data_IF_275317489030
#
_entry.id   IF_275317489030
#
_cell.length_a   1.000
_cell.length_b   1.000
_cell.length_c   1.000
_cell.angle_alpha   90.00
_cell.angle_beta   90.00
_cell.angle_gamma   90.00
#
_symmetry.space_group_name_H-M   'P 1'
#
loop_
_entity.id
_entity.type
_entity.pdbx_description
1 polymer ?
#
# COMPACT_ATOMS: atom_id res chain seq x y z
N UNK A 1 10.56 -8.78 -15.13
CA UNK A 1 9.39 -7.77 -14.24
C UNK A 1 8.98 -6.70 -15.18
N UNK A 2 7.54 -6.80 -15.32
CA UNK A 2 7.19 -5.96 -15.92
C UNK A 2 6.59 -3.98 -15.64
N UNK A 3 7.47 -3.77 -15.12
CA UNK A 3 8.03 -2.66 -14.11
C UNK A 3 7.67 -1.72 -15.08
N UNK A 4 6.60 -0.23 -14.95
CA UNK A 4 7.00 0.82 -16.07
C UNK A 4 8.53 1.65 -15.43
N UNK A 5 8.58 2.49 -16.84
CA UNK A 5 9.78 2.74 -17.05
C UNK A 5 10.59 3.59 -15.64
N UNK A 6 9.03 4.44 -15.31
CA UNK A 6 9.28 5.24 -13.74
C UNK A 6 10.08 4.71 -12.64
N UNK A 7 9.59 3.82 -12.82
CA UNK A 7 10.26 2.27 -11.64
C UNK A 7 11.56 1.73 -11.67
N UNK A 8 11.94 1.68 -12.61
CA UNK A 8 12.95 0.17 -13.37
C UNK A 8 14.75 1.18 -12.53
N UNK A 9 14.55 2.18 -12.32
CA UNK A 9 15.81 2.63 -11.81
C UNK A 9 15.79 3.94 -10.86
N UNK A 10 14.54 4.18 -9.78
CA UNK A 10 14.17 4.48 -8.98
C UNK A 10 13.89 4.14 -7.55
N UNK A 11 14.35 2.87 -7.43
CA UNK A 11 14.30 2.28 -6.10
C UNK A 11 15.38 1.68 -5.81
N UNK A 12 15.47 1.83 -4.31
CA UNK A 12 16.21 0.78 -3.64
C UNK A 12 16.43 -0.71 -3.04
N UNK A 13 15.11 -1.03 -3.18
CA UNK A 13 14.33 -2.28 -2.98
C UNK A 13 12.63 -2.03 -3.54
N UNK A 14 11.72 -3.48 -3.82
CA UNK A 14 10.94 -3.16 -4.84
C UNK A 14 9.50 -3.24 -4.01
N UNK A 15 9.43 -2.59 -3.21
CA UNK A 15 8.26 -1.48 -2.05
C UNK A 15 7.87 -0.07 -2.80
N UNK A 16 6.69 -0.16 -2.30
CA UNK A 16 5.58 0.79 -2.05
C UNK A 16 5.07 0.83 -0.42
N UNK A 17 5.32 1.94 -0.04
CA UNK A 17 4.89 2.30 0.96
C UNK A 17 2.99 2.39 0.62
N UNK A 18 2.39 1.69 1.61
CA UNK A 18 0.68 1.73 0.99
C UNK A 18 0.40 3.25 1.07
N UNK A 19 -0.85 3.83 0.85
CA UNK A 19 -1.73 4.88 0.99
C UNK A 19 -2.45 4.60 2.14
N UNK A 20 -1.91 5.54 3.44
CA UNK A 20 -2.84 4.84 4.47
C UNK A 20 -3.50 6.27 4.99
N UNK A 21 -5.18 5.76 5.45
CA UNK A 21 -5.91 6.53 5.84
C UNK A 21 -5.64 7.46 7.31
N UNK A 22 -6.02 8.43 7.25
CA UNK A 22 -5.42 9.68 8.49
C UNK A 22 -4.00 9.58 8.31
N UNK A 23 -2.67 8.47 8.55
CA UNK A 23 -1.16 7.86 8.93
C UNK A 23 -0.88 8.52 7.59
N UNK A 24 -1.38 8.47 6.18
CA UNK A 24 -0.02 9.00 5.12
C UNK A 24 -0.45 10.33 4.82
N UNK A 25 0.43 11.21 5.66
CA UNK A 25 0.62 12.79 5.32
C UNK A 25 1.96 12.96 4.13
N UNK A 26 2.35 14.06 4.19
CA UNK A 26 3.60 14.43 3.35
C UNK A 26 4.97 14.30 3.64
N UNK A 27 4.81 14.25 5.16
CA UNK A 27 6.23 13.80 6.04
C UNK A 27 6.21 12.02 5.90
N UNK A 28 5.39 11.31 5.97
CA UNK A 28 5.74 9.60 5.44
C UNK A 28 6.07 9.84 4.36
N UNK A 29 5.11 10.26 3.04
CA UNK A 29 5.98 10.19 1.71
C UNK A 29 6.95 10.55 0.90
N UNK A 30 7.28 11.84 1.88
CA UNK A 30 8.74 12.60 1.04
C UNK A 30 9.86 11.66 1.95
N UNK A 31 9.48 11.25 2.91
CA UNK A 31 10.83 10.43 3.75
C UNK A 31 10.38 9.24 2.98
N UNK A 32 9.54 8.67 2.31
CA UNK A 32 9.56 7.19 1.53
C UNK A 32 10.22 7.09 0.77
N UNK A 33 9.63 8.40 -0.30
CA UNK A 33 10.12 8.40 -1.46
C UNK A 33 12.21 8.96 -1.62
N UNK A 34 12.66 9.54 -0.29
CA UNK A 34 13.85 10.00 -0.21
C UNK A 34 14.60 9.01 0.35
N UNK A 35 14.45 7.51 0.76
CA UNK A 35 15.06 6.48 1.06
C UNK A 35 14.45 5.27 0.00
N UNK A 36 13.95 5.58 -1.33
CA UNK A 36 14.44 5.08 -2.18
C UNK A 36 13.15 3.90 -3.11
N UNK A 37 11.65 4.15 -1.93
CA UNK A 37 10.67 3.34 -2.29
C UNK A 37 9.55 4.83 -2.87
N UNK A 38 8.45 3.73 -3.29
CA UNK A 38 7.24 4.69 -3.59
C UNK A 38 6.90 4.98 -2.58
N UNK A 39 6.62 6.37 -2.02
CA UNK A 39 5.74 6.47 -0.98
C UNK A 39 4.36 6.94 -1.42
N UNK A 40 3.25 7.23 -0.74
CA UNK A 40 1.97 7.12 -1.27
C UNK A 40 1.17 7.73 -0.66
N UNK A 41 -0.27 8.27 -0.31
CA UNK A 41 -1.20 8.58 0.37
C UNK A 41 -2.54 8.99 -0.69
N UNK A 42 -3.90 8.45 0.66
CA UNK A 42 -5.19 8.97 0.08
C UNK A 42 -5.54 10.26 0.07
N UNK A 43 -5.99 10.79 -1.23
CA UNK A 43 -6.14 12.42 -1.26
C UNK A 43 -7.26 12.71 -0.51
N UNK A 44 -8.26 11.88 0.23
CA UNK A 44 -8.70 12.49 1.08
C UNK A 44 -8.04 12.76 2.74
N UNK A 45 -7.17 12.19 2.58
CA UNK A 45 -6.45 12.44 3.48
C UNK A 45 -6.26 14.00 3.68
N UNK A 46 -5.81 14.92 2.59
CA UNK A 46 -5.56 16.28 2.63
C UNK A 46 -7.11 16.69 2.76
N UNK A 47 -7.56 17.44 3.67
CA UNK A 47 -8.22 18.16 4.49
C UNK A 47 -8.39 19.34 5.07
N UNK A 48 -9.10 20.90 4.89
CA UNK A 48 -10.23 20.73 3.04
C UNK A 48 -9.24 20.27 1.73
N UNK A 49 -10.19 20.26 0.89
CA UNK A 49 -10.09 19.90 -0.27
C UNK A 49 -8.86 20.13 -0.76
N UNK A 50 -8.65 21.95 -0.94
CA UNK A 50 -7.70 22.43 -1.82
C UNK A 50 -6.41 22.51 -0.77
N UNK A 51 -6.11 21.39 0.07
CA UNK A 51 -4.74 21.20 1.07
C UNK A 51 -4.28 20.05 0.21
N UNK A 52 -4.66 19.68 -1.28
CA UNK A 52 -4.04 18.34 -1.63
C UNK A 52 -3.23 19.17 -3.09
N UNK A 53 -3.67 20.25 -3.49
CA UNK A 53 -2.82 20.91 -4.76
C UNK A 53 -0.90 21.20 -3.54
N UNK A 54 -1.42 22.06 -2.46
CA UNK A 54 -0.14 22.16 -1.28
C UNK A 54 0.36 21.01 -0.91
N UNK A 55 0.16 20.07 -1.08
CA UNK A 55 0.73 18.70 -0.40
C UNK A 55 1.46 18.11 -1.66
N UNK A 56 0.97 18.01 -2.58
CA UNK A 56 1.31 17.56 -4.29
C UNK A 56 2.70 18.44 -4.16
N UNK A 57 2.05 20.23 -4.45
CA UNK A 57 3.44 21.00 -4.91
C UNK A 57 4.43 20.84 -3.73
N UNK A 58 4.46 20.82 -2.51
CA UNK A 58 5.53 20.63 -1.42
C UNK A 58 5.92 19.23 -1.86
N UNK A 59 5.26 18.22 -2.22
CA UNK A 59 6.07 16.50 -2.35
C UNK A 59 6.85 16.64 -3.38
N UNK A 60 6.63 17.33 -4.99
CA UNK A 60 7.36 17.44 -5.81
C UNK A 60 8.35 18.31 -5.36
N UNK A 61 8.50 19.79 -4.99
CA UNK A 61 9.41 20.63 -4.72
C UNK A 61 10.15 19.74 -3.77
N UNK A 62 9.89 19.15 -2.72
CA UNK A 62 10.87 18.17 -1.81
C UNK A 62 11.96 17.66 -2.53
N UNK A 63 11.18 16.66 -2.87
CA UNK A 63 12.00 15.59 -3.88
C UNK A 63 12.86 16.00 -5.20
N UNK A 64 12.44 17.08 -6.23
CA UNK A 64 13.39 17.26 -6.95
C UNK A 64 14.15 18.47 -6.23
N UNK A 65 14.37 18.88 -4.92
CA UNK A 65 15.41 19.25 -4.30
C UNK A 65 16.84 18.75 -3.45
N UNK A 66 16.09 17.75 -3.17
CA UNK A 66 16.37 16.89 -2.59
C UNK A 66 17.74 15.88 -3.63
N UNK A 67 17.08 15.31 -4.94
CA UNK A 67 17.93 14.66 -5.78
C UNK A 67 18.27 15.58 -6.60
N UNK A 68 18.42 17.05 -6.67
CA UNK A 68 19.53 17.94 -7.20
C UNK A 68 20.55 17.93 -6.23
N UNK A 69 20.33 17.74 -4.53
CA UNK A 69 21.13 17.86 -4.06
C UNK A 69 21.99 16.67 -3.78
N UNK A 70 21.70 15.06 -4.15
CA UNK A 70 21.94 14.10 -3.82
C UNK A 70 21.97 13.28 -5.59
N UNK A 71 22.44 13.69 -6.28
CA UNK A 71 22.40 12.68 -7.73
C UNK A 71 23.07 11.22 -7.57
N UNK A 72 23.77 10.89 -6.64
CA UNK A 72 23.63 9.59 -6.34
C UNK A 72 23.05 9.10 -5.74
N UNK A 73 22.04 9.41 -4.96
CA UNK A 73 20.69 8.94 -4.33
C UNK A 73 19.50 8.57 -5.49
N UNK A 74 18.95 7.33 -5.45
CA UNK A 74 17.74 6.95 -5.77
C UNK A 74 16.63 7.31 -5.08
N UNK A 75 15.75 8.34 -5.52
CA UNK A 75 14.70 8.94 -5.34
C UNK A 75 13.00 8.34 -6.17
N UNK A 76 12.68 7.39 -5.65
CA UNK A 76 11.45 7.03 -5.60
C UNK A 76 10.37 7.89 -6.26
N UNK A 77 9.16 7.49 -7.46
CA UNK A 77 8.19 8.70 -7.45
C UNK A 77 7.10 8.52 -5.88
N UNK A 78 6.09 9.33 -6.24
CA UNK A 78 5.40 9.21 -4.71
C UNK A 78 3.92 8.65 -5.89
N UNK A 79 3.12 8.43 -5.00
CA UNK A 79 1.41 8.16 -5.70
C UNK A 79 0.38 8.70 -4.79
N UNK A 80 -0.80 9.01 -5.25
CA UNK A 80 -1.96 9.40 -4.66
C UNK A 80 -3.16 8.17 -4.95
N UNK A 81 -3.36 7.55 -4.17
CA UNK A 81 -4.97 7.13 -4.05
C UNK A 81 -5.88 8.02 -4.46
N UNK A 82 -7.20 7.47 -5.03
CA UNK A 82 -8.53 7.55 -5.05
C UNK A 82 -9.36 6.68 -5.19
N UNK A 83 -10.33 7.36 -3.80
CA UNK A 83 -11.62 6.18 -3.90
C UNK A 83 -12.40 6.15 -4.43
N UNK A 84 -12.71 5.16 -5.20
CA UNK A 84 -13.60 5.42 -6.60
C UNK A 84 -15.34 5.01 -6.21
N UNK A 85 -15.99 5.83 -5.39
CA UNK A 85 -17.26 5.53 -5.22
C UNK A 85 -18.03 6.64 -5.35
N UNK A 86 -19.44 6.17 -5.36
CA UNK A 86 -20.58 7.59 -5.88
C UNK A 86 -20.68 8.11 -4.83
N UNK A 87 -20.41 8.14 -3.69
CA UNK A 87 -20.72 8.89 -2.54
C UNK A 87 -19.35 9.44 -2.40
N UNK A 88 -18.07 9.01 -2.48
CA UNK A 88 -16.84 9.94 -2.56
C UNK A 88 -16.85 11.62 -3.73
N UNK A 89 -17.76 12.40 -2.89
CA UNK A 89 -17.92 14.03 -3.63
C UNK A 89 -16.62 14.84 -3.93
N UNK A 90 -15.30 14.08 -3.43
CA UNK A 90 -14.22 15.28 -4.44
C UNK A 90 -13.23 14.21 -5.44
N UNK A 91 -14.00 12.85 -6.00
CA UNK A 91 -13.26 12.43 -6.75
C UNK A 91 -12.95 13.15 -7.99
N UNK A 92 -13.65 14.13 -8.38
CA UNK A 92 -13.81 14.93 -10.34
C UNK A 92 -11.90 16.29 -9.51
N UNK A 93 -12.75 17.00 -8.67
CA UNK A 93 -12.01 17.71 -7.74
C UNK A 93 -10.07 17.21 -7.85
N UNK A 94 -10.40 16.09 -7.20
CA UNK A 94 -9.19 15.60 -6.63
C UNK A 94 -8.41 14.81 -8.03
N UNK A 95 -8.95 14.31 -8.93
CA UNK A 95 -8.38 13.77 -10.03
C UNK A 95 -7.91 15.12 -10.93
N UNK A 96 -8.53 16.21 -11.04
CA UNK A 96 -8.39 17.53 -11.78
C UNK A 96 -7.05 17.78 -11.34
N UNK A 97 -7.00 17.76 -9.97
CA UNK A 97 -5.72 18.15 -9.16
C UNK A 97 -4.54 17.43 -10.18
N UNK A 98 -4.66 15.98 -9.03
CA UNK A 98 -3.46 14.94 -9.94
C UNK A 98 -3.44 15.27 -11.55
N UNK A 99 -4.18 15.84 -12.45
CA UNK A 99 -4.00 15.64 -13.43
C UNK A 99 -2.72 16.85 -14.01
N UNK A 100 -3.65 18.26 -13.23
CA UNK A 100 -2.76 19.35 -13.73
C UNK A 100 -1.50 19.71 -12.84
N UNK A 101 -1.24 18.67 -11.88
CA UNK A 101 0.22 18.27 -10.75
C UNK A 101 0.93 17.55 -12.05
N UNK A 102 0.10 16.70 -12.87
CA UNK A 102 1.12 15.31 -13.68
C UNK A 102 1.14 14.26 -12.12
N UNK A 103 0.23 13.78 -11.69
CA UNK A 103 1.10 12.48 -10.40
C UNK A 103 1.80 11.37 -10.83
N UNK A 104 2.80 11.26 -10.75
CA UNK A 104 3.47 10.04 -11.40
C UNK A 104 2.55 8.88 -11.44
N UNK A 105 1.78 8.41 -10.38
CA UNK A 105 1.07 6.68 -9.83
C UNK A 105 -0.02 7.43 -9.52
N UNK A 106 -1.08 7.18 -9.88
CA UNK A 106 -2.90 6.92 -9.34
C UNK A 106 -2.48 5.43 -8.86
N UNK A 107 -3.28 5.54 -7.43
CA UNK A 107 -3.65 3.93 -6.97
C UNK A 107 -5.27 4.37 -6.49
N UNK A 108 -5.90 3.03 -7.26
CA UNK A 108 -7.34 3.43 -7.70
C UNK A 108 -8.11 1.82 -6.72
N UNK A 109 -8.79 2.21 -5.85
CA UNK A 109 -9.65 1.24 -4.78
C UNK A 109 -10.98 1.76 -5.20
N UNK A 110 -11.83 0.18 -4.96
CA UNK A 110 -13.44 0.00 -5.00
C UNK A 110 -13.43 -0.36 -6.28
N UNK A 111 -14.20 0.61 -7.47
CA UNK A 111 -14.39 0.54 -8.86
C UNK A 111 -13.19 1.31 -9.82
N UNK A 112 -12.99 0.16 -10.67
CA UNK A 112 -11.89 0.99 -11.29
C UNK A 112 -12.36 1.80 -12.91
N UNK A 113 -12.21 2.93 -12.64
CA UNK A 113 -13.14 3.87 -13.23
C UNK A 113 -12.10 4.58 -14.35
N UNK A 114 -12.87 4.12 -15.28
CA UNK A 114 -12.41 4.50 -17.29
C UNK A 114 -11.42 5.66 -16.71
N UNK A 115 -12.50 7.08 -16.50
CA UNK A 115 -11.84 8.42 -16.74
C UNK A 115 -10.90 8.90 -15.61
N UNK A 116 -10.79 7.68 -14.43
CA UNK A 116 -9.39 8.15 -13.58
C UNK A 116 -7.77 7.43 -14.87
N UNK A 117 -8.28 6.75 -15.51
CA UNK A 117 -7.19 5.72 -16.38
C UNK A 117 -6.99 6.26 -17.48
N UNK A 118 -8.11 7.46 -18.22
CA UNK A 118 -7.85 8.03 -19.03
C UNK A 118 -7.24 9.95 -18.70
N UNK A 119 -7.72 9.93 -17.69
CA UNK A 119 -7.12 11.42 -16.83
C UNK A 119 -5.06 10.98 -16.58
N UNK A 120 -4.99 9.95 -15.69
CA UNK A 120 -3.87 9.81 -16.05
C UNK A 120 -3.09 9.17 -16.87
N UNK A 121 -3.61 8.52 -17.85
CA UNK A 121 -2.67 8.31 -19.04
C UNK A 121 -2.23 9.40 -19.54
N UNK A 122 -3.22 10.68 -19.77
CA UNK A 122 -3.29 11.87 -20.98
C UNK A 122 -2.02 12.31 -20.51
N UNK A 123 -0.73 12.62 -19.66
CA UNK A 123 0.24 12.71 -19.05
C UNK A 123 1.44 11.77 -18.58
N UNK A 124 1.20 10.79 -19.16
CA UNK A 124 1.70 9.37 -19.09
C UNK A 124 1.93 8.60 -17.58
N UNK A 125 1.06 9.36 -16.55
CA UNK A 125 1.31 8.56 -15.26
C UNK A 125 0.41 7.18 -15.40
N UNK A 126 0.90 6.44 -13.98
CA UNK A 126 0.64 4.85 -14.39
C UNK A 126 -0.69 5.08 -13.39
N UNK A 127 -0.98 3.75 -13.75
CA UNK A 127 -2.59 3.62 -12.20
C UNK A 127 -2.29 2.44 -12.26
N UNK A 128 -2.39 2.06 -10.87
CA UNK A 128 -2.47 0.62 -10.35
C UNK A 128 -3.84 0.55 -9.33
N UNK A 129 -4.35 -0.64 -9.10
CA UNK A 129 -5.67 -0.86 -8.70
C UNK A 129 -5.59 -2.10 -7.77
N UNK A 130 -6.54 -1.84 -6.52
CA UNK A 130 -6.45 -2.47 -5.85
C UNK A 130 -7.24 -3.82 -5.71
N UNK A 131 -6.90 -4.86 -5.32
CA UNK A 131 -7.99 -6.10 -5.92
C UNK A 131 -8.12 -7.30 -5.21
N UNK A 132 -9.10 -7.69 -4.97
CA UNK A 132 -8.82 -9.05 -3.87
C UNK A 132 -9.32 -10.06 -4.15
N UNK A 133 -9.84 -10.46 -5.41
CA UNK A 133 -9.67 -11.31 -5.77
C UNK A 133 -9.67 -11.64 -7.38
N UNK A 134 -9.84 -12.63 -8.09
CA UNK A 134 -9.81 -13.00 -9.28
C UNK A 134 -10.92 -12.26 -10.43
N UNK A 135 -11.72 -11.83 -9.64
CA UNK A 135 -13.03 -11.38 -10.88
C UNK A 135 -12.55 -9.48 -11.10
N UNK A 136 -12.53 -9.28 -9.62
CA UNK A 136 -11.97 -7.55 -9.57
C UNK A 136 -11.11 -6.93 -10.29
N UNK A 137 -9.83 -8.12 -10.16
CA UNK A 137 -8.76 -8.20 -11.16
C UNK A 137 -8.82 -8.29 -13.01
N UNK A 138 -9.64 -9.12 -13.13
CA UNK A 138 -9.73 -8.96 -14.96
C UNK A 138 -11.07 -7.95 -14.91
N UNK A 139 -11.52 -7.24 -14.36
CA UNK A 139 -12.39 -6.10 -14.87
C UNK A 139 -11.04 -4.94 -14.43
N UNK A 140 -10.75 -4.65 -13.69
CA UNK A 140 -9.47 -3.51 -13.90
C UNK A 140 -8.58 -4.16 -15.01
N UNK A 141 -8.01 -5.35 -15.16
CA UNK A 141 -7.11 -4.95 -16.35
C UNK A 141 -7.76 -4.88 -17.47
N UNK A 142 -8.89 -5.60 -17.72
CA UNK A 142 -9.94 -4.85 -19.29
C UNK A 142 -10.07 -3.23 -18.98
N UNK A 143 -10.28 -2.32 -17.81
CA UNK A 143 -10.16 -0.75 -18.06
C UNK A 143 -8.69 -0.57 -18.48
N UNK A 144 -7.77 -1.49 -18.08
CA UNK A 144 -6.19 -1.24 -19.38
C UNK A 144 -5.24 -0.25 -17.76
N UNK A 145 -5.83 -0.69 -16.99
CA UNK A 145 -4.69 -0.62 -15.55
C UNK A 145 -3.07 -0.91 -15.92
N UNK A 146 -2.47 -0.21 -15.27
CA UNK A 146 -0.62 -0.60 -15.66
C UNK A 146 -0.34 -1.68 -14.52
N UNK A 147 -1.14 -1.72 -13.53
CA UNK A 147 -0.65 -2.55 -12.38
C UNK A 147 -2.24 -3.37 -11.47
N UNK A 148 -1.86 -4.08 -11.26
CA UNK A 148 -2.47 -4.99 -10.29
C UNK A 148 -2.14 -5.22 -8.76
N UNK A 149 -2.55 -4.34 -7.89
CA UNK A 149 -2.18 -4.64 -6.27
C UNK A 149 -3.08 -5.59 -5.60
N UNK A 150 -2.46 -6.87 -5.71
CA UNK A 150 -3.04 -8.32 -4.68
C UNK A 150 -3.47 -8.05 -3.56
N UNK A 151 -4.70 -7.68 -2.78
CA UNK A 151 -4.43 -7.32 -1.46
C UNK A 151 -5.48 -8.51 -0.83
N UNK A 152 -4.07 -9.36 -0.65
CA UNK A 152 -4.71 -11.18 0.14
C UNK A 152 -4.93 -11.23 1.37
N UNK A 153 -5.12 -11.85 1.76
CA UNK A 153 -5.09 -12.26 3.42
C UNK A 153 -4.43 -11.83 4.35
N UNK A 154 -4.74 -11.44 5.51
CA UNK A 154 -3.56 -10.39 6.50
C UNK A 154 -3.16 -9.05 5.41
N UNK A 155 -3.77 -8.59 4.81
CA UNK A 155 -3.44 -7.18 5.03
C UNK A 155 -4.14 -6.10 5.75
N UNK A 156 -3.65 -5.08 6.34
CA UNK A 156 -4.53 -4.11 7.06
C UNK A 156 -5.49 -3.50 6.29
N UNK A 157 -6.58 -3.10 7.12
CA UNK A 157 -7.52 -2.29 6.86
C UNK A 157 -8.74 -3.32 5.65
N UNK A 158 -8.76 -2.74 4.61
CA UNK A 158 -9.90 -3.50 3.81
C UNK A 158 -9.18 -4.74 2.89
N UNK A 159 -9.11 -5.74 2.88
CA UNK A 159 -8.47 -6.89 2.47
C UNK A 159 -9.16 -7.98 1.81
N UNK A 160 -8.99 -9.20 1.16
CA UNK A 160 -8.76 -10.11 0.72
C UNK A 160 -9.12 -11.14 1.45
N UNK A 161 -9.62 -12.41 1.40
CA UNK A 161 -9.72 -13.91 1.88
C UNK A 161 -9.05 -14.51 1.33
N UNK A 162 -8.20 -14.60 0.15
CA UNK A 162 -6.98 -15.62 -0.61
C UNK A 162 -6.03 -15.12 -0.21
N UNK A 163 -5.41 -16.35 0.18
CA UNK A 163 -3.77 -16.50 -0.27
C UNK A 163 -3.00 -15.74 -0.73
N UNK A 164 -1.96 -15.22 -1.01
CA UNK A 164 -1.00 -14.70 -1.72
C UNK A 164 -0.30 -15.39 -2.35
N UNK A 165 -0.25 -16.99 -2.19
CA UNK A 165 0.19 -17.96 -2.77
C UNK A 165 -0.53 -18.55 -3.98
N UNK A 166 -1.83 -18.25 -3.65
CA UNK A 166 -2.67 -18.57 -4.62
C UNK A 166 -3.39 -17.44 -5.82
N UNK A 167 -3.51 -16.58 -4.84
CA UNK A 167 -3.96 -15.21 -5.91
C UNK A 167 -3.13 -14.49 -6.84
N UNK A 168 -1.75 -14.69 -6.38
CA UNK A 168 -0.64 -14.08 -7.20
C UNK A 168 -0.30 -15.10 -8.61
N UNK A 169 0.21 -16.38 -7.77
CA UNK A 169 0.53 -17.39 -9.29
C UNK A 169 -1.22 -17.31 -10.05
N UNK A 170 -2.27 -17.28 -10.20
CA UNK A 170 -3.36 -17.45 -10.94
C UNK A 170 -3.37 -16.25 -11.42
N UNK A 171 -3.14 -14.95 -10.57
CA UNK A 171 -3.36 -13.73 -11.93
C UNK A 171 -1.92 -13.34 -12.85
N UNK A 172 -0.82 -13.97 -12.37
CA UNK A 172 0.09 -14.18 -13.41
C UNK A 172 0.07 -14.74 -14.59
N UNK A 173 -1.05 -15.72 -14.62
CA UNK A 173 -0.89 -16.57 -15.78
C UNK A 173 -1.87 -15.95 -17.12
N UNK A 174 -2.33 -14.87 -16.69
CA UNK A 174 -3.18 -13.59 -17.61
C UNK A 174 -2.67 -12.31 -17.47
N UNK A 175 -2.36 -11.58 -16.72
CA UNK A 175 -2.18 -9.78 -16.60
C UNK A 175 -0.79 -10.15 -16.46
N UNK A 176 -0.01 -9.50 -17.82
CA UNK A 176 0.88 -9.19 -18.46
C UNK A 176 1.58 -7.50 -17.87
N UNK A 177 0.79 -6.98 -16.95
CA UNK A 177 1.06 -5.81 -16.39
C UNK A 177 1.56 -5.69 -15.17
N UNK A 178 2.17 -5.03 -14.37
CA UNK A 178 2.80 -4.85 -12.80
C UNK A 178 2.07 -5.79 -11.91
N UNK A 179 2.77 -6.96 -11.52
CA UNK A 179 1.68 -6.99 -9.75
C UNK A 179 2.36 -6.90 -8.49
N UNK A 180 1.37 -6.22 -7.58
CA UNK A 180 2.34 -5.86 -6.82
C UNK A 180 1.32 -6.79 -5.66
N UNK A 181 2.48 -7.52 -4.46
CA UNK A 181 1.41 -8.19 -3.57
C UNK A 181 1.19 -7.35 -2.42
N UNK A 182 0.18 -7.48 -1.59
CA UNK A 182 -0.02 -6.89 -0.50
C UNK A 182 -0.81 -8.03 0.09
N UNK A 183 -0.32 -7.94 1.66
CA UNK A 183 -0.86 -8.85 2.41
C UNK A 183 0.23 -8.96 3.63
N UNK A 184 -0.28 -9.09 5.25
CA UNK A 184 1.02 -10.17 5.84
C UNK A 184 2.45 -9.56 5.23
N UNK A 185 2.95 -8.50 4.99
CA UNK A 185 4.17 -8.19 4.79
C UNK A 185 4.94 -7.41 6.15
N UNK A 186 6.07 -7.43 6.12
CA UNK A 186 6.26 -6.43 7.34
C UNK A 186 8.08 -6.64 7.31
N UNK A 187 9.21 -7.29 6.71
CA UNK A 187 10.66 -7.45 6.67
C UNK A 187 10.77 -7.34 5.31
N UNK A 188 12.35 -7.93 5.14
CA UNK A 188 12.62 -8.23 3.86
C UNK A 188 12.58 -9.68 3.38
N UNK A 189 12.45 -10.29 4.45
CA UNK A 189 11.74 -11.75 4.09
C UNK A 189 10.85 -11.63 3.23
N UNK A 190 9.65 -10.81 3.48
CA UNK A 190 7.97 -10.69 2.95
C UNK A 190 8.73 -10.20 1.46
N UNK A 191 9.22 -9.26 1.46
CA UNK A 191 10.02 -8.74 0.48
C UNK A 191 10.32 -10.11 -0.91
N UNK A 192 11.44 -10.69 -0.37
CA UNK A 192 11.62 -11.70 -0.93
C UNK A 192 10.68 -12.52 -1.41
N UNK A 193 9.79 -13.19 -0.54
CA UNK A 193 8.52 -14.14 -0.55
C UNK A 193 7.88 -13.60 -1.89
N UNK A 194 7.93 -11.92 -1.51
CA UNK A 194 6.61 -11.52 -2.51
C UNK A 194 7.19 -11.85 -4.05
N UNK A 195 8.20 -11.32 -4.37
CA UNK A 195 9.09 -11.85 -5.84
C UNK A 195 9.17 -13.18 -6.39
N UNK A 196 9.59 -14.15 -5.04
CA UNK A 196 9.89 -15.03 -5.61
C UNK A 196 8.54 -15.99 -6.36
N UNK A 197 7.33 -15.56 -5.10
CA UNK A 197 5.88 -15.82 -6.08
C UNK A 197 5.59 -15.34 -7.13
N UNK A 198 6.48 -14.10 -7.91
CA UNK A 198 6.18 -13.78 -9.22
C UNK A 198 5.52 -11.96 -9.08
N UNK A 199 5.27 -12.01 -8.40
CA UNK A 199 5.39 -10.31 -7.84
C UNK A 199 6.05 -9.43 -7.97
N UNK A 200 6.33 -8.01 -9.00
CA UNK A 200 6.97 -7.44 -9.04
C UNK A 200 7.61 -6.30 -7.99
N UNK A 201 6.53 -6.09 -7.26
CA UNK A 201 6.50 -5.25 -5.97
C UNK A 201 5.90 -5.70 -4.59
N UNK A 202 6.52 -5.33 -3.78
CA UNK A 202 5.85 -5.78 -2.25
C UNK A 202 4.96 -4.20 -1.70
N UNK A 203 3.72 -4.22 -1.23
CA UNK A 203 2.85 -3.40 -0.95
C UNK A 203 2.83 -3.72 0.80
N UNK A 204 3.20 -2.45 1.74
CA UNK A 204 3.85 -2.45 2.94
C UNK A 204 2.93 -1.66 3.49
N UNK A 205 1.65 -1.97 4.38
CA UNK A 205 1.43 -0.57 4.97
C UNK A 205 1.58 -0.69 6.68
N UNK A 206 1.24 -1.70 7.55
CA UNK A 206 1.05 -1.53 8.56
C UNK A 206 2.68 -1.42 9.53
N UNK A 207 3.30 -1.88 8.66
CA UNK A 207 4.96 -1.73 9.16
C UNK A 207 5.34 -0.46 8.86
N UNK A 208 5.00 0.54 8.17
CA UNK A 208 5.33 1.71 7.45
C UNK A 208 4.02 2.80 9.00
N UNK A 209 3.21 2.37 9.56
CA UNK A 209 2.46 2.79 10.67
C UNK A 209 3.16 3.36 11.53
N UNK A 210 3.73 1.97 11.61
CA UNK A 210 5.40 2.17 12.91
C UNK A 210 6.38 2.73 12.29
N UNK A 211 6.57 4.12 12.17
CA UNK A 211 7.60 5.35 11.61
C UNK A 211 7.14 5.87 12.50
N UNK A 212 8.51 7.11 12.63
CA UNK A 212 8.36 8.69 13.08
C UNK A 212 7.12 9.27 12.15
N UNK A 213 7.75 8.92 11.24
CA UNK A 213 7.22 10.48 9.88
C UNK A 213 5.26 9.89 9.60
N UNK A 214 5.08 8.82 10.28
CA UNK A 214 4.04 7.92 10.15
C UNK A 214 3.23 9.28 10.86
N UNK A 215 1.73 9.84 10.46
CA UNK A 215 1.02 10.51 11.18
C UNK A 215 -0.22 9.99 11.95
N UNK A 216 0.59 8.54 12.91
CA UNK A 216 -0.66 7.76 13.72
C UNK A 216 -0.64 8.33 15.59
N UNK A 217 -0.98 8.16 16.24
CA UNK A 217 -1.22 8.34 17.43
C UNK A 217 -0.25 7.22 18.16
N UNK A 218 0.81 7.81 18.73
CA UNK A 218 1.64 7.38 19.94
C UNK A 218 1.39 5.89 20.12
N UNK A 219 -0.31 5.29 20.66
CA UNK A 219 -0.84 4.53 21.51
C UNK A 219 -0.85 3.45 19.79
N UNK A 220 -1.22 3.83 19.30
CA UNK A 220 -1.10 3.16 17.38
C UNK A 220 -0.06 2.45 17.42
N UNK A 221 1.46 2.70 17.37
CA UNK A 221 2.58 2.93 17.08
C UNK A 221 2.84 1.58 18.49
N UNK A 222 2.94 1.99 19.49
CA UNK A 222 2.95 1.31 20.85
C UNK A 222 2.29 -0.53 20.48
N UNK A 223 1.01 0.01 20.39
CA UNK A 223 -0.30 -1.18 19.89
C UNK A 223 0.61 -2.42 18.92
N UNK A 224 1.17 -1.84 17.69
CA UNK A 224 1.81 -2.03 16.77
C UNK A 224 3.02 -3.48 17.16
N UNK A 225 3.90 -2.09 18.13
CA UNK A 225 4.68 -3.38 18.81
C UNK A 225 4.39 -4.24 19.72
N UNK A 226 3.54 -3.97 20.32
CA UNK A 226 3.02 -4.88 21.94
C UNK A 226 2.12 -6.18 21.23
N UNK A 227 1.56 -6.38 19.98
CA UNK A 227 0.42 -7.56 19.83
C UNK A 227 1.05 -7.66 18.30
N UNK A 228 0.15 -9.31 17.87
CA UNK A 228 0.77 -10.31 17.42
C UNK A 228 -0.75 -10.39 16.43
N UNK A 229 -0.42 -11.18 15.51
CA UNK A 229 -1.45 -11.86 14.08
C UNK A 229 -2.48 -12.17 15.06
N UNK A 230 -2.78 -12.94 16.34
CA UNK A 230 -3.78 -13.40 16.25
C UNK A 230 -4.71 -12.51 17.11
N UNK A 231 -4.11 -10.97 17.59
CA UNK A 231 -5.21 -10.20 18.25
C UNK A 231 -5.70 -8.92 16.82
N UNK A 232 -5.93 -9.52 15.81
CA UNK A 232 -6.36 -9.64 14.71
C UNK A 232 -7.73 -9.81 14.27
N UNK A 233 -8.47 -8.40 13.91
CA UNK A 233 -10.50 -9.09 13.92
C UNK A 233 -10.45 -8.73 12.19
N UNK A 234 -10.50 -9.63 11.43
CA UNK A 234 -11.57 -9.48 10.16
C UNK A 234 -12.99 -9.10 9.80
N UNK A 235 -13.22 -8.31 9.80
CA UNK A 235 -14.94 -7.21 9.88
C UNK A 235 -14.98 -6.55 9.13
N UNK A 236 -16.39 -6.29 8.73
CA UNK A 236 -16.84 -5.54 7.86
C UNK A 236 -17.47 -4.69 8.57
N UNK A 237 -17.53 -4.53 9.93
CA UNK A 237 -18.41 -3.51 11.03
C UNK A 237 -18.55 -1.90 10.85
N UNK A 238 -16.68 -1.49 10.95
CA UNK A 238 -16.31 -0.37 10.79
C UNK A 238 -16.80 0.46 9.41
N UNK A 239 -16.59 0.28 8.21
CA UNK A 239 -16.66 0.77 7.22
C UNK A 239 -18.12 0.44 5.95
N UNK A 240 -18.53 -1.22 6.04
CA UNK A 240 -19.47 -1.61 5.47
C UNK A 240 -18.58 -2.95 4.59
N UNK A 241 -16.86 -2.63 4.87
CA UNK A 241 -16.34 -3.48 3.79
C UNK A 241 -15.00 -4.49 4.40
N UNK A 242 -14.87 -5.49 3.93
CA UNK A 242 -14.22 -6.43 5.47
C UNK A 242 -12.88 -5.80 5.48
N UNK A 243 -12.51 -5.51 6.72
CA UNK A 243 -10.85 -5.78 6.69
C UNK A 243 -10.23 -5.84 7.59
N UNK A 244 -8.97 -6.12 8.05
CA UNK A 244 -8.55 -6.48 9.40
C UNK A 244 -7.76 -5.49 10.27
N UNK A 245 -8.27 -5.14 12.01
CA UNK A 245 -8.38 -4.02 12.55
C UNK A 245 -7.41 -4.97 13.68
N UNK A 246 -7.14 -3.92 14.86
CA UNK A 246 -6.21 -4.27 16.27
C UNK A 246 -7.76 -4.57 17.30
N UNK A 247 -8.07 -6.18 17.70
CA UNK A 247 -8.68 -6.04 18.31
C UNK A 247 -8.63 -4.93 19.98
N UNK A 248 -7.55 -5.27 19.92
CA UNK A 248 -7.54 -4.16 21.32
C UNK A 248 -7.91 -2.96 21.17
N UNK A 249 -7.75 -2.06 20.07
CA UNK A 249 -8.62 -1.14 19.57
C UNK A 249 -9.83 -1.09 19.93
N UNK A 250 -10.65 -2.21 19.21
CA UNK A 250 -11.76 -2.34 19.23
C UNK A 250 -12.07 -2.58 20.68
N UNK A 251 -11.34 -3.47 21.43
CA UNK A 251 -12.10 -3.31 22.83
C UNK A 251 -12.14 -2.10 23.42
N UNK A 252 -11.17 -1.51 23.24
CA UNK A 252 -10.94 0.35 24.11
C UNK A 252 -11.99 0.97 23.61
N UNK A 253 -12.83 0.91 22.24
CA UNK A 253 -13.91 1.87 21.98
C UNK A 253 -15.25 0.82 22.27
N UNK A 254 -14.91 -0.33 23.28
CA UNK A 254 -15.82 -0.91 24.04
C UNK A 254 -17.21 -1.89 23.38
N UNK A 255 -16.20 -2.76 22.65
CA UNK A 255 -16.77 -3.58 21.63
C UNK A 255 -16.30 -4.58 22.17
N UNK A 256 -17.07 -6.16 21.76
CA UNK A 256 -16.17 -7.04 22.09
C UNK A 256 -15.54 -7.71 20.67
N UNK A 257 -14.62 -7.94 19.85
CA UNK A 257 -13.71 -8.47 19.14
C UNK A 257 -13.84 -9.66 18.85
N UNK A 258 -14.96 -10.57 19.72
CA UNK A 258 -14.57 -11.94 19.40
C UNK A 258 -16.30 -11.50 18.78
N UNK A 259 -17.07 -11.27 19.21
CA UNK A 259 -18.67 -10.83 18.65
C UNK A 259 -19.36 -9.63 18.35
N UNK A 260 -19.02 -9.26 17.20
CA UNK A 260 -19.12 -8.16 16.28
C UNK A 260 -20.11 -8.32 15.24
N UNK A 261 -21.09 -7.19 15.04
CA UNK A 261 -22.26 -7.54 14.50
C UNK A 261 -21.78 -7.27 13.08
N UNK A 262 -22.25 -7.50 12.39
CA UNK A 262 -22.33 -7.42 10.37
C UNK A 262 -22.99 -6.04 10.00
N UNK A 263 -22.18 -5.32 9.47
CA UNK A 263 -22.64 -4.31 8.75
C UNK A 263 -23.40 -4.47 7.86
N UNK A 264 -24.40 -3.99 7.49
CA UNK A 264 -25.37 -3.08 5.72
C UNK A 264 -24.73 -2.69 4.77
N UNK A 265 -24.05 -3.09 3.81
CA UNK A 265 -23.56 -2.78 2.77
C UNK A 265 -24.14 -1.43 2.07
N UNK A 266 -25.35 -1.48 2.33
CA UNK A 266 -25.90 -0.51 1.38
C UNK A 266 -25.70 1.03 2.30
N UNK A 267 -24.98 1.08 3.57
CA UNK A 267 -25.01 2.44 4.06
C UNK A 267 -23.33 2.78 3.73
N UNK A 268 -22.64 2.26 3.48
CA UNK A 268 -21.12 2.60 2.78
C UNK A 268 -20.87 4.26 2.60
N UNK A 269 -20.29 4.68 3.15
CA UNK A 269 -20.19 6.48 3.07
C UNK A 269 -18.67 6.62 2.87
N UNK A 270 -17.82 7.13 1.84
CA UNK A 270 -17.06 7.63 1.29
C UNK A 270 -16.51 9.16 1.39
N UNK A 271 -17.65 9.59 1.18
CA UNK A 271 -17.96 11.43 1.16
C UNK A 271 -16.83 11.89 2.10
N UNK A 272 -16.38 13.09 2.02
CA UNK A 272 -15.41 14.13 2.93
C UNK A 272 -16.39 14.64 4.16
N UNK A 273 -17.21 14.17 4.84
CA UNK A 273 -17.51 14.25 6.00
C UNK A 273 -17.59 12.85 6.66
N UNK A 274 -17.58 11.41 5.60
CA UNK A 274 -17.18 10.22 6.31
C UNK A 274 -18.43 9.68 7.39
N UNK A 275 -18.16 8.27 7.54
CA UNK A 275 -18.86 7.82 8.97
C UNK A 275 -18.06 8.22 10.36
N UNK A 276 -17.09 9.17 10.26
CA UNK A 276 -16.20 9.62 11.14
C UNK A 276 -16.77 10.50 12.70
N UNK A 277 -17.83 10.62 11.99
CA UNK A 277 -19.03 11.51 13.23
C UNK A 277 -19.13 10.88 14.26
N UNK A 278 -19.52 9.39 14.26
CA UNK A 278 -18.97 8.84 15.44
C UNK A 278 -17.74 8.73 16.05
N UNK A 279 -17.49 9.10 17.17
CA UNK A 279 -15.91 9.20 17.62
C UNK A 279 -15.26 7.89 17.81
N UNK A 280 -16.08 6.79 18.43
CA UNK A 280 -15.55 5.35 18.25
C UNK A 280 -14.96 4.68 16.63
N UNK A 281 -15.11 5.64 15.77
CA UNK A 281 -14.43 4.54 14.99
C UNK A 281 -13.56 5.55 14.26
N UNK A 282 -12.80 6.47 14.81
CA UNK A 282 -11.50 7.40 14.88
C UNK A 282 -10.50 6.38 15.24
N UNK A 283 -10.39 5.89 16.43
CA UNK A 283 -9.71 5.27 17.00
C UNK A 283 -9.76 3.37 16.87
N UNK A 284 -10.50 3.00 16.22
CA UNK A 284 -10.29 1.83 15.39
C UNK A 284 -9.06 1.85 14.49
N UNK A 285 -8.68 1.17 14.92
CA UNK A 285 -6.80 0.57 13.76
C UNK A 285 -6.62 0.19 13.05
N UNK A 286 -6.86 -0.08 12.09
CA UNK A 286 -6.33 -1.11 10.71
C UNK A 286 -4.89 -1.58 10.87
N UNK A 287 -4.97 -3.11 11.40
CA UNK A 287 -3.36 -3.89 11.58
C UNK A 287 -3.62 -4.98 10.39
N UNK A 288 -2.54 -5.06 9.85
CA UNK A 288 -2.29 -6.69 9.00
C UNK A 288 -1.38 -7.72 9.68
N UNK A 289 -2.01 -8.58 9.46
CA UNK A 289 -1.21 -9.58 10.37
C UNK A 289 0.08 -10.45 10.09
N UNK A 290 0.98 -8.76 9.55
CA UNK A 290 2.65 -8.90 9.24
C UNK A 290 3.18 -8.19 10.33
N UNK A 291 1.78 -8.10 11.18
CA UNK A 291 2.05 -7.04 12.98
C UNK A 291 3.28 -7.51 13.45
N UNK A 292 3.56 -9.09 13.81
CA UNK A 292 4.24 -10.23 14.46
C UNK A 292 6.02 -9.43 14.24
N UNK A 293 6.14 -9.47 13.01
CA UNK A 293 7.71 -8.83 12.57
C UNK A 293 7.89 -7.02 13.18
N UNK A 294 6.79 -6.47 13.30
CA UNK A 294 6.92 -4.94 13.98
C UNK A 294 7.93 -4.75 15.44
N UNK A 295 8.75 -4.52 15.84
CA UNK A 295 9.36 -4.39 16.94
C UNK A 295 9.42 -3.07 17.92
N UNK A 296 10.17 -2.52 17.07
CA UNK A 296 10.11 -0.61 16.99
C UNK A 296 8.99 0.19 15.96
N UNK A 297 9.34 1.97 15.90
CA UNK A 297 8.74 2.75 15.48
C UNK A 297 10.22 3.98 14.86
N UNK A 298 10.94 3.29 13.97
CA UNK A 298 12.09 4.35 13.45
C UNK A 298 11.84 4.85 12.70
N UNK A 299 12.95 6.05 12.38
CA UNK A 299 12.94 6.85 10.87
C UNK A 299 12.57 6.10 10.08
N UNK A 300 12.05 6.15 8.70
CA UNK A 300 11.71 5.86 7.50
C UNK A 300 12.90 5.29 6.61
N UNK A 301 13.70 6.13 7.25
CA UNK A 301 15.28 5.73 6.44
C UNK A 301 15.81 4.71 7.00
N UNK A 302 15.86 4.52 8.34
CA UNK A 302 16.38 3.61 9.07
C UNK A 302 15.42 1.87 8.67
N UNK A 303 14.16 2.08 8.55
CA UNK A 303 13.74 0.96 8.34
C UNK A 303 13.89 0.65 6.80
N UNK A 304 13.54 1.22 5.88
CA UNK A 304 13.97 0.97 4.51
C UNK A 304 15.40 0.37 4.78
N UNK A 305 16.49 0.88 5.20
CA UNK A 305 18.08 0.25 5.32
C UNK A 305 17.76 -0.93 5.62
N UNK A 306 17.15 -1.31 7.15
CA UNK A 306 16.89 -2.43 7.32
C UNK A 306 16.05 -3.36 6.54
N UNK A 307 14.87 -3.18 6.15
CA UNK A 307 14.41 -3.74 4.69
C UNK A 307 15.25 -4.23 3.66
N UNK A 308 16.04 -3.54 3.54
CA UNK A 308 17.04 -3.63 2.46
C UNK A 308 18.05 -4.61 2.82
N UNK A 309 18.91 -4.53 4.26
CA UNK A 309 19.79 -5.42 4.56
C UNK A 309 18.58 -6.66 4.82
N UNK A 310 17.61 -6.97 5.07
CA UNK A 310 16.85 -8.42 5.53
C UNK A 310 16.40 -8.78 3.88
N UNK A 311 16.21 -7.73 2.83
CA UNK A 311 15.71 -8.50 1.44
C UNK A 311 16.66 -9.67 1.07
N UNK A 312 18.04 -8.97 1.54
CA UNK A 312 19.52 -9.16 0.67
C UNK A 312 20.15 -10.70 1.31
N UNK A 313 19.39 -9.99 2.65
CA UNK A 313 20.47 -11.88 3.25
C UNK A 313 19.18 -12.93 2.92
N UNK A 314 17.85 -12.56 2.55
CA UNK A 314 16.71 -13.52 2.64
C UNK A 314 16.95 -14.34 0.95
N UNK A 315 17.37 -13.65 0.28
CA UNK A 315 17.81 -14.29 -1.34
C UNK A 315 19.10 -14.88 -1.06
N UNK A 316 19.99 -14.24 -0.08
CA UNK A 316 21.32 -15.32 -0.16
C UNK A 316 20.72 -16.71 0.48
N UNK A 317 19.82 -16.73 1.43
CA UNK A 317 19.46 -17.48 2.47
C UNK A 317 18.47 -18.62 1.18
N UNK A 318 17.85 -17.90 0.91
CA UNK A 318 16.80 -18.97 0.12
C UNK A 318 18.12 -19.44 -1.15
N UNK A 319 18.91 -18.69 -2.03
CA UNK A 319 19.68 -19.43 -3.05
C UNK A 319 20.99 -20.62 -2.07
N UNK A 320 21.41 -20.63 -0.60
CA UNK A 320 21.94 -20.80 -0.08
C UNK A 320 21.04 -22.62 0.44
N UNK A 321 19.72 -22.56 0.30
CA UNK A 321 19.05 -23.98 0.77
C UNK A 321 18.50 -23.83 -0.73
N UNK A 322 18.88 -23.77 -1.82
CA UNK A 322 17.89 -23.92 -3.15
C UNK A 322 18.95 -25.81 -3.38
N UNK A 323 18.55 -27.05 -3.85
CA UNK A 323 19.06 -27.51 -4.28
C UNK A 323 20.20 -27.50 -5.54
N UNK A 324 21.35 -27.95 -5.11
CA UNK A 324 22.77 -27.64 -6.14
C UNK A 324 22.50 -27.57 -7.56
N UNK A 325 21.66 -28.32 -8.02
CA UNK A 325 21.67 -28.87 -9.32
C UNK A 325 20.49 -27.81 -9.87
N UNK A 326 19.29 -27.27 -8.85
CA UNK A 326 18.47 -26.70 -9.49
C UNK A 326 19.05 -24.95 -9.39
N UNK A 327 20.14 -24.83 -8.60
CA UNK A 327 20.41 -22.96 -8.59
C UNK A 327 21.60 -23.16 -9.93
N UNK A 328 22.49 -24.07 -10.12
CA UNK A 328 22.92 -24.36 -11.42
C UNK A 328 22.27 -24.21 -12.74
N UNK A 329 20.92 -24.86 -12.83
CA UNK A 329 20.36 -25.18 -13.36
C UNK A 329 19.36 -23.08 -13.74
N UNK A 330 19.07 -22.42 -12.70
CA UNK A 330 18.66 -21.41 -12.79
C UNK A 330 19.87 -20.00 -13.52
N UNK A 331 21.17 -20.68 -12.73
CA UNK A 331 22.29 -19.66 -13.68
C UNK A 331 22.29 -20.02 -15.58
N UNK A 332 22.50 -21.17 -15.97
CA UNK A 332 22.48 -21.49 -17.56
C UNK A 332 21.11 -21.04 -17.89
N UNK A 333 20.06 -20.75 -17.43
CA UNK A 333 19.02 -20.18 -17.80
C UNK A 333 18.38 -18.73 -18.15
N UNK A 334 19.96 -18.02 -17.55
CA UNK A 334 20.33 -16.85 -17.69
C UNK A 334 20.92 -16.12 -18.24
N UNK A 335 21.68 -17.15 -18.94
CA UNK A 335 22.87 -16.78 -20.29
C UNK A 335 22.31 -16.74 -21.53
#
# INVERSE_FOLDING_TARGET
MALPDILKNSLEIPVIGSPLFIVSGPELVIAQCKAGIVGSFPALNARPAHVLEEWITRIKGELGEYKAKHPEKKVAPFAVNQICHASNDRLSHDIDICTKLEVPIIITSLRPPAEVITAAHSYGGKVFHDVINVKHAKKAAEQGVDGLILVCAGAGGHAGTLSPFALVREVKQWFKGTVILSGALSDGWGIAGALAMGADLAYLGTRFVATEEANADPSYKEHLVKYAADDIVYTNLFTGVHGNYLAPSVAAAGLDPHNLPEADKSKMNFGSGGNMKQKAWKDIWGSGQGIGQIVDAPPVAELVDRLKREYVQACREFAERMPAEALAASKAAAE
#
